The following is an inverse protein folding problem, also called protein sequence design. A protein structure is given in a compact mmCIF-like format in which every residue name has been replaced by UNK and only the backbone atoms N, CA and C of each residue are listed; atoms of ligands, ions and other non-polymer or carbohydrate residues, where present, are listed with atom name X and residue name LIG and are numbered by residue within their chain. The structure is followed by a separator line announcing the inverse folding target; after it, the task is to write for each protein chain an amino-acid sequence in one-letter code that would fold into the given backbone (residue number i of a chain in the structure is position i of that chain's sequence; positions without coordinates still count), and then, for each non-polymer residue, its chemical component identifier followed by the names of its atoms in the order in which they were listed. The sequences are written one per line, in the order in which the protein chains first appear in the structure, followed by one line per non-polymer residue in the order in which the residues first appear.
data_IF_572021362385
#
_entry.id   IF_572021362385
#
_cell.length_a   1.000
_cell.length_b   1.000
_cell.length_c   1.000
_cell.angle_alpha   90.00
_cell.angle_beta   90.00
_cell.angle_gamma   90.00
#
_symmetry.space_group_name_H-M   'P 1'
#
loop_
_entity.id
_entity.type
_entity.pdbx_description
1 polymer ?
#
# COMPACT_ATOMS: atom_id res chain seq x y z
N UNK A 1 11.24 -20.74 -9.53
CA UNK A 1 11.53 -19.03 -9.78
C UNK A 1 11.86 -17.82 -10.44
N UNK A 2 12.81 -18.66 -11.91
CA UNK A 2 12.43 -18.06 -13.50
C UNK A 2 10.74 -17.60 -13.87
N UNK A 3 10.16 -18.56 -13.84
CA UNK A 3 8.29 -18.38 -13.82
C UNK A 3 8.40 -17.01 -13.27
N UNK A 4 8.40 -16.92 -12.35
CA UNK A 4 8.17 -15.47 -11.47
C UNK A 4 8.42 -14.68 -12.00
N UNK A 5 10.35 -14.48 -12.22
CA UNK A 5 10.70 -13.47 -12.67
C UNK A 5 10.20 -13.13 -14.56
N UNK A 6 9.68 -14.34 -14.86
CA UNK A 6 8.86 -14.28 -16.22
C UNK A 6 7.93 -13.59 -15.89
N UNK A 7 7.00 -13.74 -15.45
CA UNK A 7 5.27 -13.22 -14.87
C UNK A 7 5.47 -11.75 -14.73
N UNK A 8 6.69 -11.72 -13.87
CA UNK A 8 7.05 -9.98 -13.43
C UNK A 8 7.40 -9.02 -15.02
N UNK A 9 8.21 -9.80 -15.87
CA UNK A 9 8.55 -9.08 -17.05
C UNK A 9 7.63 -8.82 -17.62
N UNK A 10 6.41 -9.97 -18.08
CA UNK A 10 5.27 -10.49 -19.04
C UNK A 10 4.47 -9.42 -18.86
N UNK A 11 4.28 -9.53 -17.09
CA UNK A 11 3.06 -8.34 -16.47
C UNK A 11 3.03 -6.67 -17.19
N UNK A 12 4.67 -6.47 -16.89
CA UNK A 12 5.10 -5.04 -17.60
C UNK A 12 5.11 -5.27 -18.85
N UNK A 13 5.68 -6.14 -19.55
CA UNK A 13 5.41 -5.62 -21.26
C UNK A 13 3.63 -5.60 -21.40
N UNK A 14 2.55 -6.24 -20.75
CA UNK A 14 1.28 -6.19 -20.82
C UNK A 14 0.96 -5.05 -20.30
N UNK A 15 1.33 -4.58 -19.60
CA UNK A 15 1.36 -3.20 -19.23
C UNK A 15 1.41 -2.01 -19.62
N UNK A 16 3.00 -2.56 -20.78
CA UNK A 16 3.27 -1.27 -21.06
C UNK A 16 2.68 -0.75 -22.83
N UNK A 17 2.16 -2.35 -23.26
CA UNK A 17 1.03 -2.04 -24.75
C UNK A 17 -0.57 -1.54 -24.32
N UNK A 18 -0.86 -2.16 -23.15
CA UNK A 18 -2.27 -1.44 -22.33
C UNK A 18 -1.92 -0.01 -22.24
N UNK A 19 -1.16 0.98 -22.11
CA UNK A 19 -0.76 1.75 -21.88
C UNK A 19 -1.09 2.72 -22.68
N UNK A 20 -1.47 2.25 -24.21
CA UNK A 20 -2.01 2.95 -25.32
C UNK A 20 -3.27 3.07 -24.84
N UNK A 21 -4.05 2.36 -24.41
CA UNK A 21 -5.75 2.62 -24.25
C UNK A 21 -6.09 3.12 -22.43
N UNK A 22 -7.19 4.18 -22.78
CA UNK A 22 -7.84 4.53 -21.46
C UNK A 22 -7.82 3.66 -20.49
N UNK A 23 -8.47 2.24 -20.83
CA UNK A 23 -8.31 1.17 -19.89
C UNK A 23 -8.83 0.65 -18.63
N UNK A 24 -7.34 1.07 -18.14
CA UNK A 24 -6.90 1.24 -16.65
C UNK A 24 -7.88 1.32 -15.92
N UNK A 25 -8.25 2.59 -16.03
CA UNK A 25 -9.24 3.01 -14.90
C UNK A 25 -10.45 2.11 -14.74
N UNK A 26 -10.85 1.29 -15.83
CA UNK A 26 -12.26 0.28 -15.42
C UNK A 26 -11.81 -0.50 -15.02
N UNK A 27 -10.44 -1.48 -15.10
CA UNK A 27 -10.10 -2.47 -14.36
C UNK A 27 -9.92 -2.54 -12.77
N UNK A 28 -9.55 -0.58 -12.86
CA UNK A 28 -9.29 -0.60 -11.05
C UNK A 28 -10.74 -0.36 -10.55
N UNK A 29 -11.68 0.11 -11.61
CA UNK A 29 -13.16 0.09 -10.41
C UNK A 29 -13.73 -1.39 -10.30
N UNK A 30 -12.90 -2.00 -10.83
CA UNK A 30 -13.90 -3.67 -10.80
C UNK A 30 -12.68 -4.18 -9.30
N UNK A 31 -11.96 -3.48 -9.07
CA UNK A 31 -11.30 -4.39 -7.55
C UNK A 31 -11.96 -3.99 -7.02
N UNK A 32 -12.66 -2.95 -6.40
CA UNK A 32 -13.02 -2.39 -5.34
C UNK A 32 -14.41 -3.19 -4.93
N UNK A 33 -15.22 -3.41 -5.91
CA UNK A 33 -16.49 -4.45 -5.25
C UNK A 33 -15.77 -5.68 -4.66
N UNK A 34 -14.59 -6.46 -5.81
CA UNK A 34 -14.25 -7.81 -5.74
C UNK A 34 -13.51 -7.74 -4.33
N UNK A 35 -12.75 -6.62 -3.72
CA UNK A 35 -11.95 -6.63 -2.98
C UNK A 35 -12.73 -6.40 -1.68
N UNK A 36 -14.18 -6.01 -1.85
CA UNK A 36 -15.32 -6.20 -0.65
C UNK A 36 -16.37 -7.23 -0.37
N UNK A 37 -15.79 -7.98 -1.87
CA UNK A 37 -17.29 -9.33 -1.83
C UNK A 37 -15.79 -10.45 -1.33
N UNK A 38 -14.30 -10.50 -1.58
CA UNK A 38 -14.25 -11.34 -0.86
C UNK A 38 -13.42 -10.99 0.39
N UNK A 39 -13.43 -9.65 1.24
CA UNK A 39 -13.39 -9.33 2.48
C UNK A 39 -14.16 -10.07 2.97
N UNK A 40 -15.88 -9.41 2.63
CA UNK A 40 -17.01 -10.04 3.25
C UNK A 40 -17.51 -11.29 3.37
N UNK A 41 -17.12 -12.57 2.39
CA UNK A 41 -16.63 -13.71 2.27
C UNK A 41 -15.77 -14.31 3.03
N UNK A 42 -14.31 -14.04 3.76
CA UNK A 42 -13.49 -13.75 4.51
C UNK A 42 -14.38 -13.74 5.93
N UNK A 43 -15.11 -12.49 6.28
CA UNK A 43 -15.63 -12.03 7.18
C UNK A 43 -16.76 -12.97 7.73
N UNK A 44 -17.38 -13.70 6.57
CA UNK A 44 -18.27 -14.63 7.13
C UNK A 44 -17.86 -15.92 7.43
N UNK A 45 -16.95 -16.41 6.92
CA UNK A 45 -16.23 -17.69 6.87
C UNK A 45 -15.14 -17.75 8.48
N UNK A 46 -14.82 -16.33 8.82
CA UNK A 46 -14.05 -16.70 9.65
C UNK A 46 -14.92 -16.09 10.85
N UNK A 47 -15.86 -15.98 10.70
CA UNK A 47 -17.27 -15.59 11.89
C UNK A 47 -18.04 -16.63 12.17
N UNK A 48 -17.96 -17.74 11.27
CA UNK A 48 -18.83 -19.02 11.39
C UNK A 48 -18.31 -19.89 12.09
N UNK A 49 -16.85 -19.63 12.56
CA UNK A 49 -15.99 -20.88 12.49
C UNK A 49 -15.65 -20.26 14.43
N UNK A 50 -16.23 -20.94 15.55
CA UNK A 50 -15.83 -20.44 16.94
C UNK A 50 -13.87 -21.02 17.19
N UNK A 51 -13.68 -22.13 16.62
CA UNK A 51 -12.14 -22.37 16.84
C UNK A 51 -11.71 -21.54 15.96
N UNK A 52 -11.53 -20.69 15.41
CA UNK A 52 -11.03 -19.51 14.99
C UNK A 52 -10.94 -18.34 15.44
N UNK A 53 -12.06 -18.50 15.86
CA UNK A 53 -12.63 -16.49 16.55
C UNK A 53 -12.13 -16.38 17.91
N UNK A 54 -11.87 -17.83 18.84
CA UNK A 54 -11.20 -17.99 20.01
C UNK A 54 -9.77 -17.77 19.81
N UNK A 55 -9.16 -18.10 18.93
CA UNK A 55 -7.99 -18.07 18.53
C UNK A 55 -7.15 -16.22 18.38
N UNK A 56 -8.32 -15.79 17.54
CA UNK A 56 -8.28 -14.26 16.90
C UNK A 56 -7.81 -13.32 17.29
N UNK A 57 -7.91 -13.40 19.03
CA UNK A 57 -7.49 -11.99 20.24
C UNK A 57 -6.06 -12.28 20.09
N UNK A 58 -5.97 -13.92 19.78
CA UNK A 58 -4.60 -14.25 20.38
C UNK A 58 -3.09 -13.90 18.78
N UNK A 59 -3.76 -14.21 18.02
CA UNK A 59 -3.03 -14.66 16.27
C UNK A 59 -3.26 -12.60 16.38
N UNK A 60 -4.61 -11.76 16.08
CA UNK A 60 -4.65 -10.66 16.64
C UNK A 60 -3.99 -10.00 16.91
N UNK A 61 -3.88 -9.85 18.08
CA UNK A 61 -3.28 -9.29 19.16
C UNK A 61 -1.68 -9.30 18.91
N UNK A 62 -1.05 -10.33 18.25
CA UNK A 62 0.08 -10.83 18.15
C UNK A 62 0.63 -10.05 16.85
N UNK A 63 -0.26 -10.03 15.45
CA UNK A 63 -0.28 -8.91 14.51
C UNK A 63 -0.39 -8.01 14.46
N UNK A 64 -1.22 -7.63 15.58
CA UNK A 64 -1.03 -5.91 15.45
C UNK A 64 0.24 -5.30 16.28
N UNK A 65 0.65 -6.12 17.27
CA UNK A 65 1.92 -5.39 17.91
C UNK A 65 2.85 -5.51 17.10
N UNK A 66 3.17 -6.72 16.20
CA UNK A 66 4.20 -7.06 15.30
C UNK A 66 3.85 -5.79 14.03
N UNK A 67 2.73 -5.22 13.35
CA UNK A 67 2.74 -4.28 12.30
C UNK A 67 3.15 -3.10 12.83
N UNK A 68 2.71 -2.48 14.72
CA UNK A 68 2.92 -1.25 15.38
C UNK A 68 4.14 -1.51 15.32
N UNK A 69 4.86 -2.32 15.44
CA UNK A 69 6.54 -2.33 15.91
C UNK A 69 7.43 -2.47 14.45
N UNK A 70 6.98 -2.88 12.99
CA UNK A 70 7.15 -2.84 11.81
C UNK A 70 6.92 -1.28 11.16
N UNK A 71 6.14 -0.35 11.11
CA UNK A 71 5.65 1.07 11.00
C UNK A 71 6.48 1.75 11.78
N UNK A 72 6.44 1.34 12.93
CA UNK A 72 7.22 2.57 13.83
C UNK A 72 8.82 2.49 13.41
N UNK A 73 9.38 0.99 13.38
CA UNK A 73 10.62 0.75 12.53
C UNK A 73 11.20 1.23 11.38
N UNK A 74 9.75 1.14 10.53
CA UNK A 74 10.22 2.08 9.10
C UNK A 74 10.03 3.44 9.37
N UNK A 75 9.47 4.07 9.84
CA UNK A 75 9.39 5.32 10.31
C UNK A 75 10.83 5.58 10.63
N UNK A 76 10.85 5.19 11.95
CA UNK A 76 11.91 5.66 12.88
C UNK A 76 13.44 5.27 11.96
N UNK A 77 13.38 4.52 10.72
CA UNK A 77 14.49 3.98 9.99
C UNK A 77 14.48 5.40 8.38
N UNK A 78 12.96 5.67 8.24
CA UNK A 78 12.98 7.02 7.32
C UNK A 78 13.58 7.74 7.84
N UNK A 79 13.06 8.18 9.28
CA UNK A 79 13.54 9.69 9.94
C UNK A 79 14.80 9.80 10.52
N UNK A 80 15.84 8.24 10.06
CA UNK A 80 16.79 8.56 11.01
C UNK A 80 18.18 8.67 9.22
N UNK A 81 17.45 7.93 8.17
CA UNK A 81 18.59 8.56 6.73
C UNK A 81 17.47 10.23 6.59
N UNK A 82 16.55 10.20 6.26
CA UNK A 82 16.52 11.39 6.36
C UNK A 82 17.12 12.77 7.42
N UNK A 83 17.24 12.52 8.79
CA UNK A 83 18.32 12.88 9.75
C UNK A 83 19.77 13.11 9.43
N UNK A 84 20.54 11.96 8.80
CA UNK A 84 21.41 11.77 8.50
C UNK A 84 21.55 12.38 7.36
N UNK A 85 21.15 12.48 6.02
CA UNK A 85 21.16 13.20 4.67
C UNK A 85 20.96 14.86 5.31
N UNK A 86 20.21 15.00 6.16
CA UNK A 86 20.21 16.61 6.42
C UNK A 86 21.39 17.15 7.01
N UNK A 87 21.88 16.22 7.59
CA UNK A 87 23.81 16.37 8.45
C UNK A 87 24.24 16.74 7.14
N UNK A 88 24.23 16.15 6.29
CA UNK A 88 25.43 16.18 5.08
C UNK A 88 25.20 17.47 4.07
N UNK A 89 23.87 17.84 3.80
CA UNK A 89 22.95 18.60 3.09
C UNK A 89 22.75 19.94 4.05
N UNK A 90 23.18 21.28 4.31
CA UNK A 90 22.06 22.24 4.38
C UNK A 90 21.47 22.28 3.50
N UNK A 91 20.02 22.37 3.51
CA UNK A 91 18.42 22.90 3.32
C UNK A 91 18.65 23.35 1.82
N UNK A 92 17.26 22.57 0.54
CA UNK A 92 16.06 22.67 1.53
C UNK A 92 15.01 21.82 1.09
N UNK A 93 14.14 22.03 2.37
CA UNK A 93 12.60 21.55 1.96
C UNK A 93 11.96 21.53 0.72
N UNK A 94 11.58 20.32 0.51
CA UNK A 94 11.34 19.61 -0.78
C UNK A 94 9.65 18.65 -0.30
N UNK A 95 9.23 19.41 0.85
CA UNK A 95 7.44 19.09 1.02
C UNK A 95 6.93 19.59 0.12
N UNK A 96 6.48 19.22 -1.37
CA UNK A 96 5.97 19.86 -2.21
C UNK A 96 4.28 19.21 -1.62
N UNK A 97 3.46 19.93 -0.58
CA UNK A 97 2.29 19.90 -0.76
C UNK A 97 1.79 21.18 0.04
N UNK A 98 1.65 21.95 -0.16
CA UNK A 98 0.75 23.24 0.72
C UNK A 98 0.19 23.88 -0.03
N UNK A 99 -0.75 23.67 -1.36
CA UNK A 99 -1.52 24.47 -1.78
C UNK A 99 -1.85 25.87 -1.28
N UNK A 100 -1.02 26.86 -1.70
CA UNK A 100 -1.38 28.33 -1.75
C UNK A 100 -0.44 28.74 -3.18
N UNK A 101 -1.43 29.09 -4.10
CA UNK A 101 -2.13 29.85 -3.90
C UNK A 101 -3.72 29.90 -5.42
N UNK A 102 -4.68 30.25 -4.94
CA UNK A 102 -5.34 31.67 -4.45
C UNK A 102 -5.11 32.69 -5.25
N UNK A 103 -5.83 32.54 -6.12
CA UNK A 103 -6.16 33.86 -6.55
C UNK A 103 -5.34 34.43 -8.23
N UNK A 104 -6.27 34.90 -8.85
CA UNK A 104 -6.36 36.02 -9.87
C UNK A 104 -5.85 35.87 -11.36
N UNK A 105 -5.94 36.10 -12.53
CA UNK A 105 -6.01 36.36 -13.87
C UNK A 105 -5.88 34.86 -14.52
N UNK A 106 -7.14 34.92 -14.90
CA UNK A 106 -7.70 34.97 -16.52
C UNK A 106 -9.71 34.79 -16.72
#
# INVERSE_FOLDING_TARGET
MFIALGLTFLGMAVGYLLRRSPWPGRLTRGITPVIMLLLLGLGMAVGGNAALMEALPRLGGAALTLTLAGLAGSLACTLLVSRVFRRGSGAPSGQGRSKKDAHEDR
#
